data_IF_910203525763
#
_entry.id   IF_910203525763
#
_cell.length_a   1.000
_cell.length_b   1.000
_cell.length_c   1.000
_cell.angle_alpha   90.00
_cell.angle_beta   90.00
_cell.angle_gamma   90.00
#
_symmetry.space_group_name_H-M   'P 1'
#
loop_
_entity.id
_entity.type
_entity.pdbx_description
1 polymer ?
#
# COMPACT_ATOMS: atom_id res chain seq x y z
N UNK A 1 30.98 2.95 -4.81
CA UNK A 1 30.94 1.75 -4.59
C UNK A 1 29.10 1.96 -4.25
N UNK A 2 28.27 1.67 -4.93
CA UNK A 2 27.14 1.22 -4.48
C UNK A 2 26.86 0.98 -3.27
N UNK A 3 26.16 1.49 -2.65
CA UNK A 3 25.32 0.51 -1.10
C UNK A 3 24.71 -0.43 -1.53
N UNK A 4 24.74 -1.55 -0.44
CA UNK A 4 23.79 -2.61 -0.94
C UNK A 4 22.21 -1.95 -0.10
N UNK A 5 21.33 -2.25 -1.01
CA UNK A 5 20.26 -2.32 -0.83
C UNK A 5 19.35 -3.89 -0.62
N UNK A 6 19.00 -3.34 0.62
CA UNK A 6 18.02 -4.98 1.39
C UNK A 6 17.02 -4.25 1.68
N UNK A 7 16.11 -5.96 1.51
CA UNK A 7 14.51 -5.48 2.26
C UNK A 7 14.62 -5.80 3.77
N UNK A 8 14.40 -5.13 4.56
CA UNK A 8 14.03 -5.56 6.00
C UNK A 8 12.63 -6.16 7.00
N UNK A 9 11.82 -5.99 5.66
CA UNK A 9 10.74 -6.56 5.98
C UNK A 9 9.41 -6.28 5.28
N UNK A 10 8.09 -6.62 5.64
CA UNK A 10 6.95 -6.44 4.49
C UNK A 10 5.95 -6.85 5.54
N UNK A 11 4.61 -6.78 5.16
CA UNK A 11 3.61 -6.72 5.25
C UNK A 11 2.51 -6.22 4.04
N UNK A 12 1.22 -7.10 4.42
CA UNK A 12 0.21 -7.03 3.34
C UNK A 12 -1.20 -7.08 3.77
N UNK A 13 -2.38 -6.65 3.68
CA UNK A 13 -3.73 -7.14 3.90
C UNK A 13 -4.37 -8.81 3.08
N UNK A 14 -5.21 -9.41 4.35
CA UNK A 14 -5.48 -10.28 3.74
C UNK A 14 -5.93 -9.85 1.80
N UNK A 15 -6.25 -11.06 0.91
CA UNK A 15 -6.88 -10.70 0.23
C UNK A 15 -7.97 -11.56 0.62
N UNK A 16 -8.63 -10.63 -0.21
CA UNK A 16 -10.08 -11.36 -0.51
C UNK A 16 -10.73 -11.29 -2.08
N UNK A 17 -11.75 -12.41 -2.15
CA UNK A 17 -12.75 -12.25 -3.53
C UNK A 17 -13.26 -11.09 -4.08
N UNK A 18 -13.27 -10.81 -5.06
CA UNK A 18 -13.82 -9.41 -5.88
C UNK A 18 -15.09 -9.50 -5.28
N UNK A 19 -15.77 -8.32 -5.73
CA UNK A 19 -17.26 -8.13 -5.08
C UNK A 19 -18.49 -8.75 -5.97
N UNK A 20 -18.13 -8.87 -7.52
CA UNK A 20 -19.06 -10.00 -7.92
C UNK A 20 -18.40 -11.22 -7.40
N UNK A 21 -17.71 -11.50 -7.42
CA UNK A 21 -17.20 -13.31 -7.05
C UNK A 21 -17.68 -13.78 -5.92
N UNK A 22 -17.01 -15.53 -5.53
CA UNK A 22 -17.37 -15.96 -4.59
C UNK A 22 -16.54 -16.47 -3.39
N UNK A 23 -16.80 -16.60 -2.06
CA UNK A 23 -15.87 -16.92 -1.41
C UNK A 23 -15.67 -19.14 -1.47
N UNK A 24 -14.42 -19.13 -1.13
CA UNK A 24 -14.10 -21.10 -1.13
C UNK A 24 -15.42 -21.74 -0.26
N UNK A 25 -16.44 -20.65 0.62
CA UNK A 25 -17.27 -21.45 1.68
C UNK A 25 -18.93 -21.26 0.79
N UNK A 26 -18.79 -20.29 -0.65
CA UNK A 26 -20.08 -20.37 -1.13
C UNK A 26 -20.63 -18.90 -1.07
N UNK A 27 -20.19 -18.28 -0.26
CA UNK A 27 -20.53 -17.04 0.22
C UNK A 27 -20.71 -16.23 -0.94
N UNK A 28 -21.24 -14.83 -1.00
CA UNK A 28 -20.75 -13.74 -1.66
C UNK A 28 -19.68 -13.25 -1.37
N UNK A 29 -18.57 -12.40 -2.81
CA UNK A 29 -17.47 -11.87 -2.63
C UNK A 29 -17.42 -10.52 -1.58
N UNK A 30 -16.02 -9.46 -2.23
CA UNK A 30 -16.16 -8.39 -1.28
C UNK A 30 -16.32 -8.49 0.27
N UNK A 31 -15.25 -9.30 1.39
CA UNK A 31 -15.33 -9.14 2.27
C UNK A 31 -14.42 -7.42 3.31
N UNK A 32 -14.27 -7.12 2.23
CA UNK A 32 -13.08 -5.66 2.04
C UNK A 32 -14.04 -4.63 1.57
N UNK A 33 -15.19 -4.82 0.76
CA UNK A 33 -15.64 -3.63 -0.02
C UNK A 33 -15.98 -2.71 1.06
N UNK A 34 -16.45 -2.55 1.80
CA UNK A 34 -16.61 -1.05 2.93
C UNK A 34 -15.37 -0.63 3.19
N UNK A 35 -14.12 -1.31 2.47
CA UNK A 35 -12.83 -0.38 3.09
C UNK A 35 -12.30 0.34 1.66
N UNK A 36 -11.90 1.33 2.16
CA UNK A 36 -11.59 2.07 0.86
C UNK A 36 -9.76 1.21 0.58
N UNK A 37 -9.54 1.45 -0.79
CA UNK A 37 -8.31 0.94 -1.44
C UNK A 37 -6.94 2.45 -0.35
N UNK A 38 -7.34 3.23 -0.31
CA UNK A 38 -6.48 3.99 0.60
C UNK A 38 -6.21 3.72 1.80
N UNK A 39 -7.23 3.06 2.31
CA UNK A 39 -7.34 3.34 4.23
C UNK A 39 -6.75 1.27 4.21
N UNK A 40 -6.59 0.58 2.77
CA UNK A 40 -6.31 -0.99 2.68
C UNK A 40 -4.69 -0.43 2.79
N UNK A 41 -4.04 0.39 1.80
CA UNK A 41 -2.65 1.03 1.60
C UNK A 41 -2.01 1.57 2.76
N UNK A 42 -2.91 2.35 3.53
CA UNK A 42 -2.64 2.48 5.17
C UNK A 42 -2.21 1.43 6.10
N UNK A 43 -2.80 0.51 5.95
CA UNK A 43 -2.68 -0.55 7.01
C UNK A 43 -2.25 -1.05 6.53
N UNK A 44 -1.71 -1.49 4.77
CA UNK A 44 -0.19 -2.46 4.75
C UNK A 44 1.47 -1.66 5.05
N UNK A 45 1.27 -0.56 4.89
CA UNK A 45 2.25 0.49 5.81
C UNK A 45 2.28 0.25 7.29
N UNK A 46 1.16 0.50 8.12
CA UNK A 46 1.31 0.27 9.39
C UNK A 46 1.97 -0.71 10.00
N UNK A 47 1.50 -2.25 9.16
CA UNK A 47 2.05 -3.63 9.32
C UNK A 47 3.12 -3.82 9.09
N UNK A 48 3.73 -3.18 8.28
CA UNK A 48 4.86 -2.93 7.63
C UNK A 48 6.49 -2.68 8.32
N UNK A 49 5.70 -1.72 9.44
CA UNK A 49 6.39 -0.57 9.91
C UNK A 49 6.17 -0.96 11.45
N UNK A 50 5.37 -1.60 11.99
CA UNK A 50 5.19 -2.19 13.15
C UNK A 50 6.08 -3.62 13.24
N UNK A 51 5.69 -4.46 12.10
CA UNK A 51 6.97 -5.70 11.98
C UNK A 51 8.16 -5.41 11.91
N UNK A 52 9.05 -4.22 11.07
CA UNK A 52 10.20 -3.93 11.82
C UNK A 52 10.90 -3.48 12.44
N UNK A 53 10.20 -2.43 13.23
CA UNK A 53 10.21 -1.94 13.99
C UNK A 53 10.83 -0.71 13.77
N UNK A 54 9.90 -0.04 12.73
CA UNK A 54 10.76 0.91 11.88
C UNK A 54 9.89 2.40 12.36
N UNK A 55 10.52 3.45 12.87
CA UNK A 55 9.40 4.55 13.37
C UNK A 55 9.28 5.35 12.00
N UNK A 56 7.46 6.07 11.81
CA UNK A 56 7.97 6.81 10.67
C UNK A 56 8.30 7.99 10.56
N UNK A 57 9.46 8.20 11.32
CA UNK A 57 10.06 9.59 11.06
C UNK A 57 11.75 9.29 10.48
N UNK A 58 11.70 7.95 10.40
CA UNK A 58 13.02 7.25 9.97
C UNK A 58 12.55 6.75 8.55
N UNK A 59 11.23 7.40 7.84
CA UNK A 59 10.79 6.86 6.33
C UNK A 59 11.04 8.39 5.24
N UNK A 60 12.30 7.88 4.36
CA UNK A 60 12.76 9.36 3.49
C UNK A 60 11.86 9.44 2.61
N UNK A 61 10.95 8.45 1.77
CA UNK A 61 9.99 8.11 0.77
C UNK A 61 9.17 7.08 1.05
N UNK A 62 8.37 7.46 0.35
CA UNK A 62 6.87 6.48 -0.15
C UNK A 62 6.58 6.44 -1.05
N UNK A 63 7.09 4.72 -1.92
CA UNK A 63 6.31 4.57 -3.50
C UNK A 63 5.42 3.68 -3.11
N UNK A 64 4.25 3.88 -3.70
CA UNK A 64 3.08 2.89 -3.85
C UNK A 64 2.75 2.65 -5.26
N UNK A 65 2.44 1.74 -5.38
CA UNK A 65 2.04 0.81 -6.74
C UNK A 65 0.26 1.28 -6.58
N UNK A 66 -0.48 1.67 -7.36
CA UNK A 66 -2.38 1.78 -7.56
C UNK A 66 -2.38 2.06 -8.83
N UNK A 67 -2.85 0.50 -9.62
CA UNK A 67 -3.13 0.10 -10.93
C UNK A 67 -4.35 0.81 -11.19
N UNK A 68 -5.38 1.18 -10.99
CA UNK A 68 -6.89 1.37 -10.54
C UNK A 68 -7.30 2.58 -9.93
N UNK A 69 -7.00 3.56 -10.59
CA UNK A 69 -7.50 5.23 -9.66
C UNK A 69 -9.16 4.90 -9.89
N UNK A 70 -9.63 4.65 -9.03
CA UNK A 70 -11.23 4.76 -8.85
C UNK A 70 -11.96 5.74 -8.15
N UNK A 71 -11.25 6.27 -7.12
CA UNK A 71 -11.70 7.20 -6.33
C UNK A 71 -11.05 8.76 -6.79
N UNK A 72 -11.73 9.57 -6.37
CA UNK A 72 -11.63 11.23 -6.67
C UNK A 72 -9.84 11.64 -5.84
N UNK A 73 -9.78 11.02 -5.04
CA UNK A 73 -8.59 11.09 -4.20
C UNK A 73 -7.30 10.44 -4.62
N UNK A 74 -8.10 9.00 -5.75
CA UNK A 74 -6.51 8.39 -6.08
C UNK A 74 -5.47 8.57 -6.87
N UNK A 75 -5.30 10.03 -7.18
CA UNK A 75 -3.98 10.74 -7.62
C UNK A 75 -3.11 10.92 -6.80
N UNK A 76 -3.16 10.97 -5.32
CA UNK A 76 -2.78 11.00 -3.88
C UNK A 76 -2.86 9.86 -3.21
N UNK A 77 -2.54 8.63 -4.20
CA UNK A 77 -2.66 7.26 -3.39
C UNK A 77 -1.90 6.90 -2.13
N UNK A 78 -1.02 7.26 -2.53
CA UNK A 78 0.41 7.31 -1.22
C UNK A 78 0.37 8.32 -0.61
N UNK A 79 0.26 9.28 -0.60
CA UNK A 79 -0.04 10.36 -0.08
C UNK A 79 -1.09 10.15 1.31
N UNK A 80 -2.33 9.37 0.78
CA UNK A 80 -3.22 9.60 1.78
C UNK A 80 -2.87 8.16 2.54
N UNK A 81 -2.05 6.86 1.88
CA UNK A 81 -1.97 5.83 2.83
C UNK A 81 -0.90 5.86 3.83
N UNK A 82 0.23 7.21 3.22
CA UNK A 82 1.40 7.55 3.84
C UNK A 82 1.20 8.34 5.25
N UNK A 83 0.44 9.03 4.98
CA UNK A 83 -0.43 10.42 6.35
C UNK A 83 -0.90 9.42 7.28
N UNK A 84 -1.89 8.72 6.32
CA UNK A 84 -2.58 7.76 7.93
C UNK A 84 -1.75 6.98 8.55
N UNK A 85 -0.55 6.34 8.13
CA UNK A 85 0.21 5.44 8.47
C UNK A 85 1.27 6.17 9.63
N UNK A 86 1.05 7.31 9.96
CA UNK A 86 1.80 8.70 10.53
C UNK A 86 2.80 8.53 10.18
N UNK A 87 3.52 8.58 8.91
CA UNK A 87 4.61 8.83 7.88
C UNK A 87 4.58 10.24 8.31
N UNK A 88 5.58 11.38 8.47
CA UNK A 88 5.40 12.90 8.45
C UNK A 88 4.90 14.03 7.10
N UNK A 89 4.61 14.90 7.04
CA UNK A 89 3.80 15.15 5.85
C UNK A 89 4.89 16.01 4.76
N UNK A 90 6.39 16.08 5.88
CA UNK A 90 7.42 16.56 4.35
C UNK A 90 7.90 15.48 3.67
N UNK A 91 7.24 13.95 4.24
CA UNK A 91 8.08 12.99 3.08
C UNK A 91 7.34 12.89 1.98
N UNK A 92 8.12 13.11 0.48
CA UNK A 92 8.09 12.83 -0.90
C UNK A 92 7.28 11.89 -0.36
N UNK A 93 5.95 11.22 -1.20
CA UNK A 93 4.95 10.19 -1.78
C UNK A 93 4.45 10.54 -2.77
N UNK A 94 5.11 8.99 -3.30
CA UNK A 94 4.82 8.82 -5.12
C UNK A 94 3.41 7.90 -5.40
N UNK A 95 2.96 8.15 -6.10
CA UNK A 95 2.00 7.14 -6.38
C UNK A 95 2.26 6.60 -7.98
N UNK A 96 2.56 4.99 -8.51
CA UNK A 96 2.97 5.03 -9.90
C UNK A 96 1.71 3.98 -10.07
N UNK A 97 1.40 3.96 -11.74
CA UNK A 97 0.67 2.86 -12.42
C UNK A 97 1.60 2.41 -13.65
N UNK A 98 1.84 0.74 -13.36
CA UNK A 98 2.67 0.46 -14.16
C UNK A 98 1.57 -1.49 -14.48
N UNK A 99 -0.14 -0.96 -13.94
CA UNK A 99 -0.81 -2.34 -14.10
C UNK A 99 -0.03 -3.43 -13.17
N UNK A 100 -0.42 -4.50 -13.59
CA UNK A 100 -0.03 -5.38 -12.33
C UNK A 100 1.91 -5.28 -12.30
N UNK A 101 2.44 -4.14 -12.91
CA UNK A 101 3.57 -4.06 -12.22
C UNK A 101 4.02 -3.41 -11.27
N UNK A 102 2.51 -2.75 -11.47
CA UNK A 102 3.05 -1.27 -10.18
C UNK A 102 3.70 -1.84 -8.92
N UNK A 103 3.15 -2.66 -8.42
CA UNK A 103 3.82 -3.24 -7.38
C UNK A 103 5.63 -3.56 -7.00
N UNK A 104 6.09 -4.37 -8.04
CA UNK A 104 7.52 -4.32 -8.08
C UNK A 104 8.03 -2.99 -8.77
N UNK A 105 7.13 -2.21 -9.36
CA UNK A 105 8.05 -1.16 -9.94
C UNK A 105 8.07 0.07 -8.51
N UNK A 106 7.20 -0.30 -7.41
CA UNK A 106 7.33 0.77 -6.42
C UNK A 106 8.88 -0.25 -5.48
N UNK A 107 8.96 -1.11 -6.01
CA UNK A 107 10.22 -1.47 -4.96
C UNK A 107 11.38 -0.95 -5.60
N UNK A 108 11.60 -0.82 -6.80
CA UNK A 108 12.53 -0.18 -7.72
C UNK A 108 13.17 0.99 -7.90
N UNK A 109 11.92 1.51 -7.74
CA UNK A 109 12.01 3.67 -7.88
C UNK A 109 12.66 3.80 -6.96
#
# INVERSE_FOLDING_TARGET
MAEDVVIVGGARTPFCEWQGGKRGDGQPGGLLKDVSALKLGEIAIIGALEKTGTSPENVDHVVMGYALQTCDQAIFGARHAGLGAGIPQEVPMLTLSRICGSGVQSIVS
#
